data_IF_279554011239
#
_entry.id   IF_279554011239
#
_cell.length_a   1.000
_cell.length_b   1.000
_cell.length_c   1.000
_cell.angle_alpha   90.00
_cell.angle_beta   90.00
_cell.angle_gamma   90.00
#
_symmetry.space_group_name_H-M   'P 1'
#
loop_
_entity.id
_entity.type
_entity.pdbx_description
1 polymer ?
#
# COMPACT_ATOMS: atom_id res chain seq x y z
N UNK A 1 3.77 -15.44 8.34
CA UNK A 1 4.14 -16.55 9.29
C UNK A 1 3.48 -15.60 10.34
N UNK A 2 3.66 -14.63 10.99
CA UNK A 2 2.89 -14.21 12.46
C UNK A 2 1.36 -13.75 12.28
N UNK A 3 1.11 -13.26 11.38
CA UNK A 3 0.11 -12.62 10.78
C UNK A 3 -0.89 -13.47 10.65
N UNK A 4 -0.63 -14.34 10.05
CA UNK A 4 -1.09 -15.82 9.89
C UNK A 4 -1.34 -16.84 11.40
N UNK A 5 -0.92 -16.71 12.28
CA UNK A 5 -0.94 -17.39 13.32
C UNK A 5 -1.93 -16.45 14.42
N UNK A 6 -1.51 -15.14 14.38
CA UNK A 6 -3.08 -13.93 14.91
C UNK A 6 -3.60 -14.63 14.40
N UNK A 7 -4.07 -14.94 12.81
CA UNK A 7 -5.32 -14.44 12.30
C UNK A 7 -6.54 -15.75 12.76
N UNK A 8 -5.63 -17.01 13.53
CA UNK A 8 -6.13 -17.99 14.18
C UNK A 8 -7.13 -17.44 15.30
N UNK A 9 -6.82 -16.54 15.98
CA UNK A 9 -7.66 -16.24 16.72
C UNK A 9 -9.04 -15.94 16.31
N UNK A 10 -9.15 -15.13 15.27
CA UNK A 10 -10.23 -14.98 14.67
C UNK A 10 -11.37 -15.95 14.32
N UNK A 11 -10.60 -17.48 14.09
CA UNK A 11 -11.56 -18.12 13.89
C UNK A 11 -11.98 -19.25 14.86
N UNK A 12 -11.63 -19.21 15.83
CA UNK A 12 -11.54 -19.81 17.29
C UNK A 12 -13.02 -19.57 17.50
N UNK A 13 -13.48 -18.64 17.40
CA UNK A 13 -14.71 -18.12 17.99
C UNK A 13 -15.85 -19.20 17.14
N UNK A 14 -15.25 -19.80 15.73
CA UNK A 14 -16.04 -20.80 15.18
C UNK A 14 -15.92 -21.97 15.20
N UNK A 15 -14.39 -22.17 15.82
CA UNK A 15 -14.06 -23.93 16.15
C UNK A 15 -14.45 -24.02 17.62
N UNK A 16 -14.78 -23.01 18.88
CA UNK A 16 -15.21 -23.47 20.17
C UNK A 16 -16.45 -23.34 20.29
N UNK A 17 -17.46 -23.42 19.33
CA UNK A 17 -18.93 -24.49 19.84
C UNK A 17 -18.25 -25.56 20.96
N UNK A 18 -17.77 -25.42 21.94
CA UNK A 18 -17.96 -26.56 23.04
C UNK A 18 -19.43 -26.66 23.52
N UNK A 19 -19.66 -27.36 23.84
CA UNK A 19 -21.08 -28.00 24.64
C UNK A 19 -21.00 -27.47 26.20
N UNK A 20 -21.33 -25.98 26.39
CA UNK A 20 -20.70 -25.76 28.05
C UNK A 20 -21.56 -26.57 28.89
N UNK A 21 -22.41 -27.72 28.69
CA UNK A 21 -23.47 -28.59 29.02
C UNK A 21 -21.96 -29.89 29.82
N UNK A 22 -20.63 -30.19 28.82
CA UNK A 22 -20.14 -30.87 29.47
C UNK A 22 -18.92 -30.58 30.85
N UNK A 23 -18.67 -29.84 31.22
CA UNK A 23 -17.81 -29.47 32.36
C UNK A 23 -18.39 -28.61 33.11
N UNK A 24 -18.47 -30.08 34.28
CA UNK A 24 -18.84 -29.69 35.63
C UNK A 24 -17.66 -29.74 36.52
N UNK A 25 -17.81 -28.60 37.38
CA UNK A 25 -16.45 -28.59 38.26
C UNK A 25 -16.87 -29.41 39.54
N UNK A 26 -15.22 -30.32 40.19
CA UNK A 26 -15.61 -31.04 41.22
C UNK A 26 -17.17 -30.97 42.22
N UNK A 27 -17.02 -29.62 42.22
CA UNK A 27 -18.17 -28.92 43.33
C UNK A 27 -19.72 -29.10 42.60
N UNK A 28 -19.79 -29.94 41.68
CA UNK A 28 -21.51 -29.48 40.68
C UNK A 28 -21.70 -28.26 40.25
N UNK A 29 -20.87 -27.31 39.93
CA UNK A 29 -20.61 -25.78 39.31
C UNK A 29 -20.35 -25.92 38.16
N UNK A 30 -20.94 -25.15 36.61
CA UNK A 30 -20.55 -25.17 35.71
C UNK A 30 -19.22 -24.58 35.63
N UNK A 31 -18.51 -24.82 34.90
CA UNK A 31 -17.08 -24.35 34.17
C UNK A 31 -18.01 -22.74 33.88
N UNK A 32 -16.75 -21.98 34.31
CA UNK A 32 -16.80 -20.04 34.08
C UNK A 32 -15.80 -20.05 33.40
N UNK A 33 -16.04 -19.85 31.79
CA UNK A 33 -14.83 -19.51 31.05
C UNK A 33 -14.75 -18.83 31.10
N UNK A 34 -13.75 -17.40 31.56
CA UNK A 34 -13.43 -15.66 31.47
C UNK A 34 -13.13 -15.61 29.94
N UNK A 35 -12.85 -16.57 29.10
CA UNK A 35 -12.79 -15.94 27.79
C UNK A 35 -13.35 -16.74 26.46
N UNK A 36 -14.77 -16.21 26.79
CA UNK A 36 -15.51 -16.69 25.34
C UNK A 36 -14.78 -15.88 23.78
N UNK A 37 -14.40 -16.31 23.25
CA UNK A 37 -14.13 -15.47 22.13
C UNK A 37 -14.91 -15.37 21.26
N UNK A 38 -14.72 -14.06 20.96
CA UNK A 38 -15.58 -13.50 20.59
C UNK A 38 -15.87 -13.59 18.89
N UNK A 39 -16.89 -13.63 18.33
CA UNK A 39 -17.69 -14.25 16.87
C UNK A 39 -17.43 -13.14 16.48
N UNK A 40 -16.23 -13.05 14.99
CA UNK A 40 -15.97 -12.17 14.39
C UNK A 40 -17.11 -12.06 12.91
N UNK A 41 -17.88 -10.94 13.08
CA UNK A 41 -18.68 -10.48 11.98
C UNK A 41 -17.83 -10.21 10.42
N UNK A 42 -16.10 -10.10 10.52
CA UNK A 42 -15.72 -9.28 9.08
C UNK A 42 -14.46 -8.73 9.96
N UNK A 43 -13.28 -8.93 9.48
CA UNK A 43 -11.52 -8.62 8.96
C UNK A 43 -11.75 -7.19 8.52
N UNK A 44 -11.32 -6.29 9.01
CA UNK A 44 -10.39 -5.39 8.70
C UNK A 44 -9.41 -5.17 8.67
N UNK A 45 -7.99 -5.45 7.45
CA UNK A 45 -6.83 -5.05 7.54
C UNK A 45 -6.21 -6.01 6.04
N UNK A 46 -5.11 -6.78 6.79
CA UNK A 46 -3.73 -6.49 5.89
C UNK A 46 -3.54 -5.41 5.02
N UNK A 47 -2.60 -5.21 5.25
CA UNK A 47 -1.37 -4.21 4.64
C UNK A 47 -0.88 -4.57 3.24
N UNK A 48 0.11 -5.50 3.86
CA UNK A 48 1.30 -5.71 2.83
C UNK A 48 -0.35 -6.79 2.13
N UNK A 49 0.31 -6.88 0.83
CA UNK A 49 -0.59 -8.29 0.09
C UNK A 49 -0.55 -9.37 0.27
N UNK A 50 1.57 -9.58 0.62
CA UNK A 50 1.25 -10.99 0.96
C UNK A 50 0.43 -11.12 2.28
N UNK A 51 0.43 -10.18 3.39
CA UNK A 51 -0.54 -11.07 4.37
C UNK A 51 -1.70 -10.96 4.21
N UNK A 52 -2.51 -10.23 3.59
CA UNK A 52 -4.12 -9.90 3.05
C UNK A 52 -4.27 -11.34 2.28
N UNK A 53 -3.39 -11.88 1.28
CA UNK A 53 -3.35 -13.02 0.66
C UNK A 53 -3.76 -14.12 1.50
N UNK A 54 -2.36 -14.46 2.74
CA UNK A 54 -2.45 -15.49 3.69
C UNK A 54 -3.89 -15.67 4.60
N UNK A 55 -3.55 -14.31 5.40
CA UNK A 55 -5.26 -13.93 5.92
C UNK A 55 -6.53 -14.68 5.05
N UNK A 56 -6.82 -13.85 3.56
CA UNK A 56 -7.97 -14.48 2.99
C UNK A 56 -8.09 -16.02 2.79
N UNK A 57 -7.08 -16.25 2.51
CA UNK A 57 -6.58 -18.08 2.59
C UNK A 57 -7.17 -18.84 3.74
N UNK A 58 -7.31 -18.43 5.22
CA UNK A 58 -7.40 -18.63 6.17
C UNK A 58 -9.17 -18.00 6.22
N UNK A 59 -9.73 -17.08 6.37
CA UNK A 59 -10.66 -16.70 6.40
C UNK A 59 -11.89 -17.25 5.61
N UNK A 60 -11.49 -17.76 4.34
CA UNK A 60 -12.48 -17.64 3.51
C UNK A 60 -13.23 -19.49 4.08
N UNK A 61 -12.15 -20.29 4.79
CA UNK A 61 -12.71 -21.08 5.23
C UNK A 61 -13.78 -21.15 5.85
N UNK A 62 -13.89 -20.38 7.12
CA UNK A 62 -14.93 -19.86 7.94
C UNK A 62 -15.73 -18.83 6.88
N UNK A 63 -15.32 -18.65 6.12
CA UNK A 63 -16.80 -17.66 5.38
C UNK A 63 -16.38 -15.94 6.23
N UNK A 64 -15.55 -15.72 6.87
CA UNK A 64 -15.16 -14.33 7.12
C UNK A 64 -14.70 -13.31 6.03
N UNK A 65 -16.08 -12.50 6.02
CA UNK A 65 -15.43 -11.53 4.81
C UNK A 65 -14.18 -10.71 5.41
N UNK A 66 -13.40 -10.29 4.32
CA UNK A 66 -12.40 -9.32 4.86
C UNK A 66 -11.89 -8.20 3.73
N UNK A 67 -12.26 -6.76 4.37
CA UNK A 67 -11.70 -5.18 3.62
C UNK A 67 -10.10 -4.98 3.96
N UNK A 68 -9.62 -5.14 3.31
CA UNK A 68 -7.73 -4.57 2.86
C UNK A 68 -8.03 -2.96 2.50
N UNK A 69 -7.87 -2.13 3.42
CA UNK A 69 -7.51 -0.76 3.20
C UNK A 69 -6.33 -0.33 2.38
N UNK A 70 -5.45 -1.27 2.07
CA UNK A 70 -3.86 -0.83 1.36
C UNK A 70 -3.55 -1.69 0.54
N UNK A 71 -3.79 -3.47 0.69
CA UNK A 71 -3.16 -4.60 -0.25
C UNK A 71 -4.09 -4.03 -1.53
N UNK A 72 -2.80 -3.93 -2.88
CA UNK A 72 -2.93 -3.56 -3.82
C UNK A 72 -2.76 -4.56 -5.25
N UNK A 73 -2.06 -6.18 -4.47
CA UNK A 73 -1.77 -6.91 -5.67
C UNK A 73 -2.94 -7.37 -5.99
N UNK A 74 -2.86 -7.83 -7.58
CA UNK A 74 -3.46 -8.34 -8.43
C UNK A 74 -4.26 -9.44 -8.11
N UNK A 75 -3.68 -10.17 -7.56
CA UNK A 75 -4.04 -11.74 -7.60
C UNK A 75 -5.07 -11.67 -6.50
N UNK A 76 -5.50 -10.47 -5.67
CA UNK A 76 -6.80 -10.38 -4.76
C UNK A 76 -7.81 -10.29 -5.64
N UNK A 77 -8.08 -9.97 -6.94
CA UNK A 77 -9.01 -9.81 -7.13
C UNK A 77 -9.91 -11.10 -7.88
N UNK A 78 -9.07 -12.48 -7.70
CA UNK A 78 -9.58 -13.64 -8.02
C UNK A 78 -10.39 -14.02 -7.40
N UNK A 79 -11.82 -14.12 -7.38
CA UNK A 79 -12.90 -14.54 -6.42
C UNK A 79 -13.12 -16.27 -6.69
N UNK A 80 -12.12 -16.50 -7.36
CA UNK A 80 -12.27 -18.25 -7.47
C UNK A 80 -11.53 -18.69 -6.13
N UNK A 81 -10.11 -17.86 -5.56
CA UNK A 81 -9.18 -17.80 -4.72
C UNK A 81 -9.52 -17.04 -3.45
N UNK A 82 -10.28 -16.00 -3.80
CA UNK A 82 -10.55 -14.90 -2.96
C UNK A 82 -12.01 -14.79 -2.56
N UNK A 83 -12.79 -15.51 -2.56
CA UNK A 83 -14.15 -15.21 -2.50
C UNK A 83 -14.90 -14.60 -1.56
N UNK A 84 -14.30 -14.07 -0.50
CA UNK A 84 -14.46 -13.55 0.64
C UNK A 84 -13.74 -12.11 1.18
N UNK A 85 -12.60 -11.61 0.04
CA UNK A 85 -11.42 -10.56 0.23
C UNK A 85 -12.71 -9.56 -0.92
N UNK A 86 -12.46 -8.04 0.06
CA UNK A 86 -12.55 -6.97 -0.83
C UNK A 86 -11.38 -5.73 0.09
N UNK A 87 -11.84 -4.75 -0.63
CA UNK A 87 -10.53 -3.65 -0.92
C UNK A 87 -10.89 -2.24 -1.30
N UNK A 88 -10.92 -1.34 -0.30
CA UNK A 88 -10.79 -0.07 -0.39
C UNK A 88 -10.01 0.49 -1.74
N UNK A 89 -8.99 0.14 -2.23
CA UNK A 89 -8.26 0.39 -2.65
C UNK A 89 -7.79 -0.63 -4.36
N UNK A 90 -7.57 -0.27 -4.74
CA UNK A 90 -7.42 -0.58 -6.25
C UNK A 90 -6.39 -1.32 -6.41
N UNK A 91 -6.53 -2.68 -7.91
CA UNK A 91 -5.34 -3.21 -8.06
C UNK A 91 -4.55 -2.61 -8.88
N UNK A 92 -2.76 -3.11 -8.58
CA UNK A 92 -1.64 -2.29 -8.81
C UNK A 92 -1.94 -2.76 -10.65
N UNK A 93 -2.29 -3.45 -11.24
CA UNK A 93 -2.73 -3.04 -12.66
C UNK A 93 -3.21 -1.78 -13.30
N UNK A 94 -3.80 -1.28 -12.38
CA UNK A 94 -4.02 0.74 -13.04
C UNK A 94 -2.59 1.03 -12.59
N UNK A 95 -1.89 0.85 -11.33
CA UNK A 95 -0.62 1.56 -10.86
C UNK A 95 0.22 1.49 -11.58
N UNK A 96 0.53 -0.51 -12.31
CA UNK A 96 1.62 -0.45 -13.22
C UNK A 96 1.21 0.54 -14.48
N UNK A 97 0.31 0.92 -15.37
CA UNK A 97 -0.16 1.40 -15.95
C UNK A 97 0.13 2.85 -16.37
N UNK A 98 -0.19 3.46 -14.82
CA UNK A 98 0.24 4.99 -14.44
C UNK A 98 1.98 5.06 -14.77
N UNK A 99 2.72 4.01 -13.95
CA UNK A 99 4.28 3.90 -14.28
C UNK A 99 4.65 4.27 -15.47
N UNK A 100 4.03 3.35 -16.22
CA UNK A 100 4.26 3.07 -17.89
C UNK A 100 4.11 4.43 -19.16
N UNK A 101 3.16 5.07 -18.37
CA UNK A 101 2.48 5.97 -18.77
C UNK A 101 3.51 7.02 -18.83
N UNK A 102 4.32 7.77 -17.20
CA UNK A 102 5.09 8.33 -17.08
C UNK A 102 6.58 7.79 -18.12
N UNK A 103 6.64 6.82 -17.94
CA UNK A 103 7.87 6.63 -18.61
C UNK A 103 7.98 7.19 -20.24
N UNK A 104 6.93 6.62 -20.77
CA UNK A 104 6.29 7.15 -22.11
C UNK A 104 6.31 8.36 -22.20
N UNK A 105 5.55 9.14 -21.11
CA UNK A 105 5.51 10.47 -21.38
C UNK A 105 7.07 11.31 -21.64
N UNK A 106 8.11 10.71 -20.60
CA UNK A 106 9.22 11.21 -20.67
C UNK A 106 10.07 10.47 -21.82
N UNK A 107 9.67 9.67 -22.79
CA UNK A 107 10.35 9.57 -23.98
C UNK A 107 11.67 8.52 -22.82
N UNK A 108 11.45 7.74 -21.92
CA UNK A 108 11.98 6.96 -21.30
C UNK A 108 12.17 5.56 -21.58
N UNK A 109 12.79 4.85 -22.71
CA UNK A 109 12.73 3.73 -23.39
C UNK A 109 12.98 2.45 -23.23
N UNK A 110 14.22 2.92 -22.41
CA UNK A 110 15.16 1.61 -21.63
C UNK A 110 15.38 2.27 -20.16
N UNK A 111 14.95 1.42 -19.26
CA UNK A 111 14.80 1.40 -18.10
C UNK A 111 15.23 0.21 -17.36
N UNK A 112 15.25 -0.28 -16.22
CA UNK A 112 16.09 -1.30 -15.12
C UNK A 112 14.67 -0.94 -14.09
N UNK A 113 14.83 -1.94 -13.67
CA UNK A 113 13.85 -2.90 -12.81
C UNK A 113 13.80 -3.43 -11.45
N UNK A 114 13.72 -2.86 -10.09
CA UNK A 114 13.41 -3.81 -9.28
C UNK A 114 12.04 -3.71 -8.29
N UNK A 115 11.98 -4.91 -7.48
CA UNK A 115 10.85 -5.70 -6.77
C UNK A 115 11.16 -6.46 -5.85
N UNK A 116 10.24 -6.17 -4.79
CA UNK A 116 10.39 -7.36 -3.62
C UNK A 116 10.06 -8.42 -3.94
N UNK A 117 10.71 -9.53 -3.49
CA UNK A 117 10.32 -10.93 -3.63
C UNK A 117 8.85 -10.60 -2.55
N UNK A 118 7.60 -11.43 -3.01
CA UNK A 118 6.49 -11.46 -2.81
C UNK A 118 5.14 -11.31 -3.68
N UNK A 119 4.15 -11.92 -3.07
CA UNK A 119 2.86 -11.16 -4.19
C UNK A 119 2.79 -9.49 -4.68
N UNK A 120 3.32 -8.76 -3.88
CA UNK A 120 3.15 -7.27 -4.20
C UNK A 120 4.23 -7.31 -5.24
N UNK A 121 5.45 -7.03 -5.22
CA UNK A 121 6.32 -6.97 -5.90
C UNK A 121 6.58 -7.96 -7.25
N UNK A 122 6.47 -8.73 -7.54
CA UNK A 122 6.26 -9.61 -8.18
C UNK A 122 5.21 -9.60 -9.00
N UNK A 123 4.15 -9.47 -8.48
CA UNK A 123 2.76 -9.11 -9.86
C UNK A 123 2.55 -8.13 -10.15
N UNK A 124 2.67 -6.64 -9.20
CA UNK A 124 2.93 -5.42 -9.78
C UNK A 124 4.22 -5.39 -10.53
N UNK A 125 5.35 -5.51 -10.53
CA UNK A 125 6.28 -5.50 -11.47
C UNK A 125 6.13 -6.14 -12.76
N UNK A 126 5.28 -7.51 -12.81
CA UNK A 126 4.72 -8.14 -14.26
C UNK A 126 3.77 -7.46 -14.76
N UNK A 127 2.86 -7.36 -14.20
CA UNK A 127 1.94 -6.14 -14.72
C UNK A 127 2.78 -4.71 -15.41
N UNK A 128 3.41 -4.43 -14.81
CA UNK A 128 4.41 -3.06 -15.26
C UNK A 128 5.48 -3.60 -16.83
N UNK A 129 5.82 -4.57 -16.50
CA UNK A 129 6.66 -5.21 -17.62
C UNK A 129 5.58 -5.82 -18.68
N UNK A 130 4.21 -6.15 -18.70
CA UNK A 130 3.14 -5.82 -19.85
C UNK A 130 3.05 -4.58 -20.40
N UNK A 131 2.83 -3.81 -19.26
CA UNK A 131 2.16 -2.64 -19.65
C UNK A 131 3.69 -1.13 -20.57
N UNK A 132 4.70 -1.63 -19.85
CA UNK A 132 5.94 -1.11 -21.18
C UNK A 132 6.08 -2.07 -22.00
N UNK A 133 5.57 -3.33 -22.29
CA UNK A 133 6.20 -4.07 -23.82
C UNK A 133 5.11 -3.22 -24.95
N UNK A 134 3.58 -3.06 -24.23
CA UNK A 134 2.29 -2.09 -24.70
C UNK A 134 3.14 -0.74 -25.58
N UNK A 135 3.94 -0.34 -24.99
CA UNK A 135 4.44 0.93 -25.12
C UNK A 135 5.63 1.55 -25.45
N UNK A 136 6.57 0.19 -25.90
CA UNK A 136 7.53 0.31 -26.48
C UNK A 136 8.53 0.28 -25.53
N UNK A 137 8.25 0.19 -24.19
CA UNK A 137 9.74 0.47 -23.23
C UNK A 137 10.40 -0.90 -23.06
N UNK A 138 11.77 -1.08 -23.20
CA UNK A 138 12.24 -1.86 -22.90
C UNK A 138 13.33 -2.10 -21.66
N UNK A 139 13.13 -3.38 -20.93
CA UNK A 139 13.67 -3.46 -19.20
C UNK A 139 15.31 -4.32 -19.69
N UNK A 140 15.87 -3.03 -19.51
CA UNK A 140 17.99 -3.23 -19.42
C UNK A 140 18.22 -4.45 -18.13
N UNK A 141 17.89 -4.47 -17.10
CA UNK A 141 17.87 -5.00 -16.08
C UNK A 141 16.61 -5.62 -15.47
N UNK A 142 16.32 -6.49 -14.49
CA UNK A 142 15.60 -6.76 -13.71
C UNK A 142 16.21 -7.72 -12.64
N UNK A 143 15.53 -6.65 -11.51
CA UNK A 143 16.38 -7.34 -9.87
C UNK A 143 15.40 -7.50 -9.33
N UNK A 144 15.95 -8.45 -8.31
CA UNK A 144 14.53 -8.94 -7.08
C UNK A 144 15.44 -8.73 -5.90
N UNK A 145 14.83 -8.16 -4.99
CA UNK A 145 15.06 -7.96 -3.18
C UNK A 145 14.19 -8.98 -1.98
N UNK A 146 15.06 -9.51 -1.74
CA UNK A 146 14.18 -10.32 -0.34
C UNK A 146 14.53 -9.80 1.01
N UNK A 147 13.74 -10.27 1.89
CA UNK A 147 14.09 -9.95 3.52
C UNK A 147 14.51 -11.03 4.02
N UNK A 148 14.85 -12.15 2.98
CA UNK A 148 16.07 -13.40 3.55
C UNK A 148 17.89 -13.26 3.10
N UNK A 149 17.87 -12.57 2.62
CA UNK A 149 19.27 -12.12 2.29
C UNK A 149 20.01 -10.98 3.34
N UNK A 150 21.06 -11.36 3.61
CA UNK A 150 22.36 -10.96 4.58
C UNK A 150 22.10 -9.42 4.24
N UNK A 151 21.26 -8.39 5.09
CA UNK A 151 20.56 -6.97 4.24
C UNK A 151 21.85 -6.20 3.58
N UNK A 152 23.02 -6.29 3.96
CA UNK A 152 24.18 -5.46 3.07
C UNK A 152 24.40 -5.44 2.06
N UNK A 153 25.20 -6.73 1.54
CA UNK A 153 25.45 -7.19 0.51
C UNK A 153 25.07 -7.74 -1.09
N UNK A 154 23.70 -7.82 -0.13
CA UNK A 154 22.35 -8.30 -1.35
C UNK A 154 22.13 -6.69 -2.22
N UNK A 155 21.66 -6.15 -1.46
CA UNK A 155 21.68 -4.43 -2.07
C UNK A 155 22.88 -4.04 -2.58
N UNK A 156 23.74 -3.88 -2.21
CA UNK A 156 24.56 -3.04 -3.30
C UNK A 156 24.93 -3.85 -4.46
N UNK A 157 24.45 -5.39 -4.39
CA UNK A 157 25.11 -6.15 -5.56
C UNK A 157 23.46 -5.66 -6.50
N UNK A 158 22.65 -5.75 -5.96
CA UNK A 158 21.51 -4.84 -6.95
C UNK A 158 21.94 -3.91 -7.34
N UNK A 159 22.38 -2.69 -6.53
CA UNK A 159 23.26 -1.39 -6.80
C UNK A 159 24.19 -1.41 -8.31
N UNK A 160 25.04 -2.54 -8.30
CA UNK A 160 25.96 -2.77 -9.16
C UNK A 160 25.19 -3.49 -10.39
N UNK A 161 24.46 -4.38 -9.80
CA UNK A 161 23.77 -4.56 -11.47
C UNK A 161 23.24 -3.64 -12.30
N UNK A 162 22.65 -2.61 -11.88
CA UNK A 162 22.04 -1.39 -12.35
C UNK A 162 23.09 -0.64 -12.95
N UNK A 163 24.19 -0.51 -12.08
CA UNK A 163 25.00 0.36 -12.51
C UNK A 163 25.89 0.38 -14.24
N UNK A 164 25.38 -1.49 -14.25
CA UNK A 164 26.28 -2.13 -15.68
C UNK A 164 25.72 -1.65 -16.70
N UNK A 165 24.18 -1.34 -16.60
CA UNK A 165 23.17 -0.65 -17.85
C UNK A 165 23.77 0.73 -17.51
N UNK A 166 24.69 1.60 -17.91
CA UNK A 166 25.02 2.82 -17.88
C UNK A 166 23.60 3.43 -18.63
N UNK A 167 23.13 2.98 -19.56
CA UNK A 167 22.15 3.79 -20.40
C UNK A 167 21.03 3.95 -19.71
N UNK A 168 20.45 2.86 -18.80
CA UNK A 168 19.07 2.77 -18.11
C UNK A 168 19.67 3.63 -16.72
N UNK A 169 19.01 5.15 -16.83
CA UNK A 169 19.42 5.84 -16.27
C UNK A 169 17.97 5.84 -15.28
N UNK A 170 16.74 5.28 -15.93
CA UNK A 170 16.01 5.43 -14.87
C UNK A 170 15.73 4.20 -14.44
N UNK A 171 15.44 4.31 -13.19
CA UNK A 171 15.17 2.24 -12.11
C UNK A 171 13.84 2.20 -11.64
N UNK A 172 12.96 1.44 -12.26
CA UNK A 172 11.76 1.60 -11.81
C UNK A 172 11.26 0.56 -10.30
N UNK A 173 10.87 1.05 -9.50
CA UNK A 173 10.78 0.66 -8.32
C UNK A 173 9.13 -0.48 -7.89
N UNK A 174 9.00 -1.58 -7.55
CA UNK A 174 8.01 -2.18 -7.37
C UNK A 174 8.01 -2.84 -6.05
N UNK A 175 8.55 -2.22 -5.18
CA UNK A 175 9.19 -2.57 -3.71
C UNK A 175 8.61 -1.90 -2.21
N UNK A 176 8.27 -3.03 -1.42
CA UNK A 176 7.96 -2.55 -0.05
C UNK A 176 8.70 -1.40 0.30
N UNK A 177 8.10 -0.76 1.54
CA UNK A 177 8.55 0.42 2.12
C UNK A 177 9.85 -0.09 2.55
N UNK A 178 9.92 -0.90 3.64
CA UNK A 178 11.78 -1.33 4.08
C UNK A 178 12.55 -1.40 2.71
N UNK A 179 12.58 -1.80 1.88
CA UNK A 179 13.35 -2.98 0.18
C UNK A 179 13.58 -1.23 -0.40
N UNK A 180 12.78 -0.28 -0.61
CA UNK A 180 12.89 0.77 -1.18
C UNK A 180 13.64 1.23 -0.17
N UNK A 181 13.85 1.52 1.41
CA UNK A 181 14.61 2.13 2.36
C UNK A 181 16.23 1.81 2.42
N UNK A 182 15.97 0.35 2.41
CA UNK A 182 17.55 -0.08 1.95
C UNK A 182 18.38 -0.38 0.69
N UNK A 183 17.75 -0.05 -0.68
CA UNK A 183 17.86 0.33 -1.53
C UNK A 183 18.38 1.66 -1.51
N UNK A 184 18.03 2.61 -1.51
CA UNK A 184 18.26 3.85 -1.30
C UNK A 184 19.46 3.95 -0.42
N UNK A 185 19.62 3.48 1.25
CA UNK A 185 20.48 3.21 1.78
C UNK A 185 21.99 2.22 0.98
N UNK A 186 22.04 1.82 0.20
CA UNK A 186 22.81 1.35 -0.65
C UNK A 186 23.40 2.11 -1.41
N UNK A 187 22.58 2.73 -2.18
CA UNK A 187 22.69 3.46 -3.23
C UNK A 187 23.64 5.26 -2.83
N UNK A 188 23.17 5.59 -1.41
CA UNK A 188 23.33 6.74 -0.80
C UNK A 188 25.19 6.25 -0.70
N UNK A 189 25.47 4.91 0.21
CA UNK A 189 26.57 4.30 0.81
C UNK A 189 27.57 4.08 -0.43
N UNK A 190 27.36 4.03 -2.12
CA UNK A 190 28.14 3.63 -3.14
C UNK A 190 27.96 5.22 -4.10
N UNK A 191 27.47 6.09 -3.68
CA UNK A 191 27.44 7.60 -4.06
C UNK A 191 26.64 7.45 -5.82
N UNK A 192 25.76 6.60 -5.56
CA UNK A 192 25.24 6.19 -7.02
C UNK A 192 23.67 6.50 -7.08
N UNK A 193 23.10 7.75 -8.02
CA UNK A 193 22.27 8.00 -8.52
C UNK A 193 21.41 8.00 -9.36
N UNK A 194 20.25 7.47 -9.46
CA UNK A 194 19.25 7.10 -10.61
C UNK A 194 18.03 8.32 -10.48
N UNK A 195 17.29 8.28 -11.53
CA UNK A 195 15.97 8.41 -11.36
C UNK A 195 15.18 7.58 -11.17
N UNK A 196 14.66 7.76 -9.90
CA UNK A 196 13.85 6.62 -9.57
C UNK A 196 12.02 6.98 -9.94
N UNK A 197 11.65 5.55 -10.41
CA UNK A 197 10.15 5.88 -10.52
C UNK A 197 9.47 4.44 -9.78
N UNK A 198 9.11 5.09 -8.84
CA UNK A 198 8.52 3.76 -7.45
C UNK A 198 7.11 4.02 -7.03
N UNK A 199 6.64 2.98 -6.80
CA UNK A 199 4.96 2.41 -6.39
C UNK A 199 4.56 3.09 -4.80
N UNK A 200 3.69 2.48 -4.46
CA UNK A 200 2.49 3.52 -3.48
C UNK A 200 3.20 2.31 -2.14
N UNK A 201 4.21 1.85 -2.25
CA UNK A 201 5.22 1.05 -1.51
C UNK A 201 6.66 1.80 -0.78
N UNK A 202 6.75 2.50 -1.59
CA UNK A 202 7.67 4.29 -1.07
C UNK A 202 6.57 5.33 -1.06
N UNK A 203 5.67 5.47 -2.31
CA UNK A 203 4.83 6.55 -2.00
C UNK A 203 5.42 7.74 -1.26
N UNK A 204 4.51 8.44 -0.91
CA UNK A 204 5.50 9.98 -0.35
C UNK A 204 5.88 9.84 1.04
N UNK A 205 6.79 8.58 1.38
CA UNK A 205 6.96 8.29 2.91
C UNK A 205 8.57 9.09 2.83
N UNK A 206 8.49 10.15 3.98
CA UNK A 206 10.17 10.91 4.49
C UNK A 206 10.64 9.78 4.97
N UNK A 207 9.78 8.50 6.11
CA UNK A 207 10.96 7.51 6.11
C UNK A 207 11.41 6.40 5.52
N UNK A 208 11.15 6.67 4.34
CA UNK A 208 12.09 5.67 3.03
C UNK A 208 13.28 6.84 2.63
N UNK A 209 13.05 8.08 2.69
CA UNK A 209 14.45 8.75 1.97
C UNK A 209 15.16 8.97 3.31
N UNK A 210 15.06 8.98 4.68
CA UNK A 210 15.56 9.55 5.49
C UNK A 210 16.83 8.93 5.41
N UNK A 211 17.83 10.08 5.31
CA UNK A 211 19.09 9.98 5.56
C UNK A 211 19.87 9.23 3.99
N UNK A 212 19.28 9.68 3.04
CA UNK A 212 19.66 9.32 1.60
C UNK A 212 18.81 10.25 0.64
N UNK A 213 18.52 11.48 1.08
CA UNK A 213 17.57 12.60 0.55
C UNK A 213 18.06 12.70 -0.83
N UNK A 214 19.30 13.19 -1.07
CA UNK A 214 20.57 13.17 -2.16
C UNK A 214 20.35 12.37 -3.29
N UNK A 215 20.36 11.25 -2.88
CA UNK A 215 20.18 10.29 -3.88
C UNK A 215 18.90 10.11 -4.32
N UNK A 216 17.39 10.37 -3.53
CA UNK A 216 16.09 10.25 -3.68
C UNK A 216 15.61 11.25 -4.55
N UNK A 217 16.66 12.18 -4.73
CA UNK A 217 16.32 13.79 -5.11
C UNK A 217 16.15 13.80 -6.78
N UNK A 218 15.13 13.83 -7.18
CA UNK A 218 14.78 13.63 -8.56
C UNK A 218 13.52 12.55 -8.66
N UNK A 219 13.20 11.56 -7.58
CA UNK A 219 12.30 10.64 -7.84
C UNK A 219 10.75 11.15 -8.25
N UNK A 220 10.05 10.06 -8.88
CA UNK A 220 9.17 9.88 -9.27
C UNK A 220 8.02 8.86 -8.09
N UNK A 221 7.16 9.04 -7.58
CA UNK A 221 6.49 8.33 -6.32
C UNK A 221 4.91 8.24 -7.30
N UNK A 222 4.46 6.75 -6.75
CA UNK A 222 2.92 7.03 -7.27
C UNK A 222 2.60 6.82 -5.59
N UNK A 223 1.32 7.42 -5.62
CA UNK A 223 0.39 6.69 -4.21
C UNK A 223 -0.80 6.93 -4.75
N UNK A 224 -1.58 6.25 -3.71
CA UNK A 224 -2.97 5.89 -4.06
C UNK A 224 -3.57 7.32 -3.65
N UNK A 225 -4.54 7.72 -4.60
CA UNK A 225 -5.12 9.27 -4.82
C UNK A 225 -6.02 9.27 -3.75
N UNK A 226 -5.77 9.97 -2.39
CA UNK A 226 -6.63 10.45 -1.30
C UNK A 226 -6.79 11.43 -1.01
N UNK A 227 -7.31 12.20 0.14
CA UNK A 227 -7.58 13.39 0.61
C UNK A 227 -7.79 13.24 2.16
N UNK A 228 -6.72 14.07 2.78
CA UNK A 228 -6.50 14.47 4.21
C UNK A 228 -8.00 15.00 5.48
N UNK A 229 -7.95 13.73 6.13
CA UNK A 229 -8.97 14.06 7.14
C UNK A 229 -8.87 14.56 8.63
N UNK A 230 -9.44 15.96 8.53
CA UNK A 230 -8.78 17.08 9.65
C UNK A 230 -9.30 16.34 10.81
N UNK A 231 -10.13 15.89 10.93
CA UNK A 231 -11.08 15.45 12.38
C UNK A 231 -10.18 14.44 12.94
N UNK A 232 -9.66 13.34 11.95
CA UNK A 232 -8.51 12.40 12.53
C UNK A 232 -7.55 12.82 12.94
N UNK A 233 -6.83 14.04 12.12
CA UNK A 233 -5.57 14.64 12.86
C UNK A 233 -5.69 15.30 14.03
N UNK A 234 -6.61 15.95 14.44
CA UNK A 234 -7.37 16.60 15.17
C UNK A 234 -7.21 15.11 16.66
N UNK A 235 -7.76 13.50 16.46
CA UNK A 235 -7.81 12.97 17.07
C UNK A 235 -6.83 12.16 17.61
N UNK A 236 -6.06 12.07 16.50
CA UNK A 236 -4.50 11.69 16.64
C UNK A 236 -3.83 12.26 17.67
N UNK A 237 -3.53 13.65 17.48
CA UNK A 237 -2.92 14.44 17.77
C UNK A 237 -2.71 14.90 18.84
N UNK A 238 -4.04 14.50 19.67
CA UNK A 238 -4.36 14.72 21.29
C UNK A 238 -4.19 13.26 21.85
N UNK A 239 -3.77 12.39 21.45
CA UNK A 239 -3.66 11.13 21.82
C UNK A 239 -2.32 11.42 22.77
N UNK A 240 -1.92 10.80 23.64
CA UNK A 240 -0.77 10.76 24.77
C UNK A 240 -1.14 9.16 25.68
N UNK A 241 0.14 8.71 26.15
CA UNK A 241 0.36 7.15 26.36
C UNK A 241 -0.34 7.26 28.18
N UNK A 242 -1.04 8.46 29.11
CA UNK A 242 -1.54 8.49 29.57
C UNK A 242 -3.56 7.80 29.50
N UNK A 243 -3.73 8.62 28.54
CA UNK A 243 -5.12 9.26 27.85
C UNK A 243 -5.43 7.34 26.81
N UNK A 244 -4.62 7.40 26.51
CA UNK A 244 -4.65 6.17 25.09
C UNK A 244 -4.55 4.44 25.99
N UNK A 245 -4.93 4.33 26.67
CA UNK A 245 -4.40 3.01 27.43
C UNK A 245 -5.36 1.66 26.45
N UNK A 246 -6.54 2.25 25.77
CA UNK A 246 -7.19 1.11 25.24
C UNK A 246 -5.86 0.20 23.73
N UNK A 247 -4.80 1.25 23.44
CA UNK A 247 -3.44 0.69 22.65
C UNK A 247 -2.64 0.11 23.21
N UNK A 248 -2.79 -0.62 23.20
CA UNK A 248 -1.73 -1.56 24.00
C UNK A 248 0.10 -1.18 23.83
N UNK A 249 0.19 -1.20 22.08
CA UNK A 249 0.92 -0.84 21.58
C UNK A 249 1.77 1.27 21.40
N UNK A 250 1.10 1.88 22.51
CA UNK A 250 1.18 2.79 21.85
C UNK A 250 2.33 3.98 22.50
N UNK A 251 2.50 2.93 23.64
CA UNK A 251 3.95 3.26 24.83
C UNK A 251 4.85 2.93 24.08
N UNK A 252 5.20 1.85 22.92
CA UNK A 252 5.91 2.02 22.89
C UNK A 252 6.39 2.69 21.36
N UNK A 253 5.28 3.24 20.90
CA UNK A 253 5.39 4.17 19.64
C UNK A 253 5.55 5.59 20.24
N UNK A 254 5.23 6.22 21.24
CA UNK A 254 5.52 7.42 21.88
C UNK A 254 7.62 7.44 21.99
N UNK A 255 7.78 6.31 22.96
CA UNK A 255 8.88 5.92 23.43
C UNK A 255 9.81 6.05 21.76
N UNK A 256 9.58 5.26 20.71
CA UNK A 256 10.24 5.26 19.62
C UNK A 256 9.93 6.80 18.59
N UNK A 257 8.90 7.40 18.84
CA UNK A 257 8.43 8.43 17.74
C UNK A 257 9.24 9.58 18.55
N UNK A 258 9.68 9.68 19.71
CA UNK A 258 10.16 10.94 20.27
C UNK A 258 11.92 10.84 20.56
N UNK A 259 12.05 9.57 20.59
CA UNK A 259 13.24 8.67 21.05
C UNK A 259 13.84 8.67 22.66
N UNK A 260 12.91 8.84 23.54
CA UNK A 260 12.76 8.58 24.75
C UNK A 260 12.05 7.35 25.56
N UNK A 261 12.53 7.57 26.86
CA UNK A 261 11.68 6.25 27.75
C UNK A 261 10.77 6.79 28.65
N UNK A 262 9.70 6.20 28.44
CA UNK A 262 8.61 6.95 29.78
C UNK A 262 8.73 6.86 31.34
N UNK A 263 9.67 6.02 31.45
CA UNK A 263 10.55 5.44 32.81
C UNK A 263 10.80 7.50 33.06
N UNK A 264 11.62 8.11 32.26
CA UNK A 264 11.75 9.49 32.41
C UNK A 264 11.32 10.45 32.73
N UNK A 265 10.81 11.00 33.69
CA UNK A 265 9.95 12.28 34.12
C UNK A 265 9.76 13.46 32.38
N UNK A 266 10.77 13.26 31.63
CA UNK A 266 10.32 14.60 30.46
C UNK A 266 9.53 13.82 29.43
N UNK A 267 9.73 12.18 29.00
CA UNK A 267 9.12 11.50 28.12
C UNK A 267 7.46 11.83 27.90
N UNK A 268 6.88 11.74 29.01
CA UNK A 268 5.41 11.84 29.05
C UNK A 268 5.02 13.21 28.94
N UNK A 269 5.98 14.72 28.52
CA UNK A 269 5.85 15.77 28.22
C UNK A 269 5.64 16.14 26.56
N UNK A 270 5.85 15.50 26.00
CA UNK A 270 5.95 15.75 24.43
C UNK A 270 4.60 15.83 24.17
N UNK A 271 4.60 16.17 23.03
CA UNK A 271 3.11 16.26 22.03
C UNK A 271 3.06 15.82 20.75
N UNK A 272 2.29 15.05 20.28
CA UNK A 272 2.61 15.54 18.69
C UNK A 272 2.11 16.56 17.78
N UNK A 273 1.55 17.43 18.55
CA UNK A 273 1.79 18.66 17.77
C UNK A 273 3.00 19.31 17.71
N UNK A 274 3.87 18.89 18.54
CA UNK A 274 5.48 19.81 18.49
C UNK A 274 6.09 19.76 17.30
N UNK A 275 5.90 18.50 16.48
CA UNK A 275 5.94 18.27 15.02
C UNK A 275 5.54 18.67 13.93
N UNK A 276 5.52 19.01 13.11
CA UNK A 276 4.48 18.56 11.55
C UNK A 276 3.88 17.32 11.67
N UNK A 277 2.75 17.53 12.36
CA UNK A 277 2.15 15.65 12.13
C UNK A 277 2.11 15.62 10.63
N UNK A 278 2.08 14.82 9.96
CA UNK A 278 2.13 14.33 8.30
C UNK A 278 1.37 13.44 8.85
N UNK A 279 -0.16 12.95 8.33
CA UNK A 279 -1.32 12.01 8.09
C UNK A 279 -0.10 10.84 7.16
N UNK A 280 -0.12 9.60 7.65
CA UNK A 280 -0.26 8.86 6.64
C UNK A 280 -1.01 8.62 5.33
N UNK A 281 -0.97 8.45 4.36
CA UNK A 281 -1.38 8.81 2.92
C UNK A 281 -2.45 7.48 2.64
N UNK A 282 -3.01 6.61 3.71
CA UNK A 282 -4.03 5.81 3.43
C UNK A 282 -5.20 6.11 4.16
N UNK A 283 -5.05 6.74 5.40
CA UNK A 283 -5.91 7.05 6.33
C UNK A 283 -7.37 6.69 6.21
N UNK A 284 -7.43 7.50 5.12
CA UNK A 284 -9.24 7.06 4.27
C UNK A 284 -9.76 6.41 4.09
N UNK A 285 -8.42 5.19 3.24
CA UNK A 285 -8.92 4.09 2.78
C UNK A 285 -8.95 3.09 3.97
N UNK A 286 -8.38 3.66 5.25
CA UNK A 286 -8.52 2.64 6.81
C UNK A 286 -10.73 3.11 7.06
N UNK A 287 -10.55 4.39 6.84
CA UNK A 287 -12.01 4.53 7.47
C UNK A 287 -12.94 4.20 6.46
N UNK A 288 -12.62 4.87 5.50
CA UNK A 288 -13.72 3.92 3.95
C UNK A 288 -13.90 2.48 4.46
N UNK A 289 -12.87 1.80 4.79
CA UNK A 289 -12.75 0.40 5.26
C UNK A 289 -14.10 -0.53 6.17
N UNK A 290 -13.48 0.44 7.38
CA UNK A 290 -14.47 0.05 8.11
C UNK A 290 -15.75 0.79 7.92
N UNK A 291 -15.91 1.95 7.38
CA UNK A 291 -17.41 2.20 7.15
C UNK A 291 -18.32 1.39 5.90
N UNK A 292 -16.98 0.67 5.25
CA UNK A 292 -17.62 -0.17 4.14
C UNK A 292 -18.68 -1.13 5.19
N UNK A 293 -17.42 -1.94 6.05
CA UNK A 293 -18.20 -2.90 6.66
C UNK A 293 -19.44 -2.68 7.32
N UNK A 294 -19.24 -1.25 8.39
CA UNK A 294 -20.34 -1.23 9.24
C UNK A 294 -21.73 -0.49 8.33
N UNK A 295 -21.72 -0.11 6.69
CA UNK A 295 -22.83 0.15 5.94
C UNK A 295 -23.53 -1.22 5.74
N UNK A 296 -22.50 -2.20 5.81
CA UNK A 296 -23.18 -3.07 4.68
C UNK A 296 -23.83 -3.92 6.40
N UNK A 297 -23.15 -3.96 7.30
CA UNK A 297 -23.68 -4.78 8.77
C UNK A 297 -25.00 -3.69 8.83
N UNK A 298 -25.16 -2.51 8.90
CA UNK A 298 -26.18 -1.49 8.72
C UNK A 298 -27.42 -2.34 7.75
N UNK A 299 -27.16 -1.97 6.72
CA UNK A 299 -27.86 -2.75 5.70
C UNK A 299 -28.68 -4.21 5.70
N UNK A 300 -28.13 -5.04 6.36
CA UNK A 300 -28.18 -6.50 6.74
C UNK A 300 -29.22 -6.47 7.57
N UNK A 301 -28.80 -5.48 8.81
CA UNK A 301 -29.74 -5.51 9.73
C UNK A 301 -31.06 -5.09 9.77
N UNK A 302 -31.42 -3.98 8.69
CA UNK A 302 -32.52 -3.53 8.48
C UNK A 302 -33.28 -4.43 7.33
N UNK A 303 -32.63 -5.27 6.53
CA UNK A 303 -33.42 -6.70 6.07
C UNK A 303 -33.76 -7.31 7.00
N UNK A 304 -33.26 -7.65 7.61
CA UNK A 304 -33.51 -8.79 8.76
C UNK A 304 -34.43 -8.64 9.71
N UNK A 305 -33.75 -7.49 10.41
CA UNK A 305 -34.54 -6.91 11.60
C UNK A 305 -35.23 -5.60 11.29
N UNK A 306 -36.38 -5.72 10.78
CA UNK A 306 -36.90 -4.44 10.20
C UNK A 306 -37.62 -3.61 11.15
N UNK A 307 -37.87 -4.65 12.30
CA UNK A 307 -38.92 -4.08 13.43
C UNK A 307 -38.10 -3.34 14.83
N UNK A 308 -36.78 -3.67 14.58
CA UNK A 308 -35.83 -3.23 15.85
C UNK A 308 -34.42 -2.67 15.39
N UNK A 309 -34.15 -1.53 16.23
CA UNK A 309 -32.77 -1.08 16.43
C UNK A 309 -31.92 -1.93 16.80
N UNK A 310 -32.07 -2.69 17.35
CA UNK A 310 -30.89 -4.30 18.16
C UNK A 310 -30.55 -5.63 17.33
N UNK A 311 -29.84 -6.12 17.23
CA UNK A 311 -29.01 -6.99 16.67
C UNK A 311 -30.30 -8.29 16.68
N UNK A 312 -31.09 -8.79 15.90
CA UNK A 312 -32.01 -10.16 16.43
C UNK A 312 -31.56 -11.06 16.00
N UNK A 313 -32.31 -12.44 16.60
CA UNK A 313 -31.62 -13.94 15.88
C UNK A 313 -31.86 -14.18 14.36
N UNK A 314 -31.97 -13.65 13.89
CA UNK A 314 -32.16 -13.81 12.34
C UNK A 314 -30.72 -13.34 11.65
N UNK A 315 -29.68 -12.72 12.54
CA UNK A 315 -28.54 -12.38 12.30
C UNK A 315 -27.47 -13.10 13.47
N UNK A 316 -27.82 -14.33 14.14
CA UNK A 316 -27.37 -15.26 15.01
C UNK A 316 -27.27 -16.68 14.27
N UNK A 317 -26.75 -17.48 13.85
CA UNK A 317 -25.48 -17.43 13.58
C UNK A 317 -25.34 -16.36 12.30
N UNK A 318 -24.38 -15.34 12.12
CA UNK A 318 -24.10 -15.00 10.72
C UNK A 318 -23.79 -15.32 9.49
N UNK A 319 -24.46 -15.24 8.17
CA UNK A 319 -24.16 -15.96 7.12
C UNK A 319 -23.04 -15.29 6.49
N UNK A 320 -21.79 -15.72 6.34
CA UNK A 320 -20.63 -14.90 6.04
C UNK A 320 -20.95 -14.91 4.45
N UNK A 321 -21.49 -15.86 3.46
CA UNK A 321 -21.28 -15.59 2.58
C UNK A 321 -22.52 -14.67 1.90
N UNK A 322 -23.78 -14.58 2.56
CA UNK A 322 -24.75 -13.61 2.45
C UNK A 322 -24.46 -12.26 2.51
N UNK A 323 -23.68 -12.11 3.88
CA UNK A 323 -23.26 -11.02 4.34
C UNK A 323 -21.86 -10.47 3.11
N UNK A 324 -20.96 -10.97 3.09
CA UNK A 324 -20.08 -10.57 1.58
C UNK A 324 -20.89 -10.06 0.30
N UNK A 325 -21.80 -11.22 -0.23
CA UNK A 325 -22.15 -11.43 -1.52
C UNK A 325 -23.42 -9.78 -1.75
N UNK A 326 -24.25 -10.31 -0.50
CA UNK A 326 -25.67 -9.34 -0.67
C UNK A 326 -25.15 -7.63 0.06
N UNK A 327 -24.21 -7.30 0.69
CA UNK A 327 -24.60 -6.30 1.84
C UNK A 327 -22.91 -5.91 1.42
N UNK A 328 -21.80 -5.95 1.51
CA UNK A 328 -20.21 -5.91 1.40
C UNK A 328 -20.29 -5.46 0.15
N UNK A 329 -20.53 -6.38 -0.98
CA UNK A 329 -20.01 -6.16 -2.35
C UNK A 329 -21.15 -5.33 -2.92
N UNK A 330 -22.41 -4.75 -2.48
CA UNK A 330 -23.19 -3.69 -2.54
C UNK A 330 -23.29 -2.80 -1.73
N UNK A 331 -22.11 -2.45 -1.29
CA UNK A 331 -22.30 -1.09 -0.36
C UNK A 331 -22.01 0.36 -1.47
N UNK A 332 -22.90 1.28 -0.75
CA UNK A 332 -22.62 2.45 -2.18
C UNK A 332 -23.06 3.59 -0.82
N UNK A 333 -21.63 4.41 -0.53
CA UNK A 333 -22.24 5.50 0.16
C UNK A 333 -21.23 6.79 0.08
N UNK A 334 -21.30 7.93 -0.14
CA UNK A 334 -20.61 9.43 0.27
C UNK A 334 -19.52 8.54 1.02
N UNK A 335 -17.63 8.97 0.80
CA UNK A 335 -17.00 8.69 1.20
C UNK A 335 -17.08 9.61 2.82
N UNK A 336 -16.76 8.90 3.73
CA UNK A 336 -17.20 9.62 4.97
C UNK A 336 -16.06 10.88 5.55
N UNK A 337 -15.89 11.96 6.01
CA UNK A 337 -15.19 12.99 5.91
C UNK A 337 -14.46 13.54 5.07
N UNK A 338 -15.21 13.41 3.76
CA UNK A 338 -14.84 13.81 2.53
C UNK A 338 -14.82 15.32 2.34
N UNK A 339 -14.33 16.38 1.52
CA UNK A 339 -14.09 17.64 1.39
C UNK A 339 -15.71 17.87 0.39
N UNK A 340 -16.17 18.91 1.14
CA UNK A 340 -17.50 18.80 0.29
C UNK A 340 -17.71 19.37 -1.21
N UNK A 341 -16.58 19.68 -1.80
CA UNK A 341 -16.30 20.11 -3.12
C UNK A 341 -15.75 18.54 -3.59
N UNK A 342 -16.28 17.75 -3.46
CA UNK A 342 -15.58 16.14 -3.94
C UNK A 342 -16.89 15.26 -3.87
N UNK A 343 -17.06 14.83 -5.08
CA UNK A 343 -18.11 13.61 -5.44
C UNK A 343 -17.42 12.20 -4.94
N UNK A 344 -16.43 11.71 -3.67
CA UNK A 344 -15.84 10.57 -3.47
C UNK A 344 -16.96 10.06 -3.16
N UNK A 345 -17.25 8.37 -3.22
CA UNK A 345 -18.43 7.51 -3.66
C UNK A 345 -17.52 6.19 -3.22
N UNK A 346 -17.69 5.55 -2.20
CA UNK A 346 -17.22 4.06 -1.68
C UNK A 346 -17.75 2.96 -2.32
N UNK A 347 -17.53 2.54 -3.19
CA UNK A 347 -18.36 0.90 -3.81
C UNK A 347 -16.99 0.15 -4.49
N UNK A 348 -17.77 -0.75 -4.25
CA UNK A 348 -16.58 -2.05 -5.47
C UNK A 348 -16.85 -2.30 -6.40
N UNK A 349 -16.55 -3.20 -7.07
CA UNK A 349 -16.66 -3.09 -8.46
C UNK A 349 -17.57 -5.35 -8.19
N UNK A 350 -17.16 -5.37 -9.30
CA UNK A 350 -17.61 -7.33 -9.28
C UNK A 350 -16.34 -8.40 -8.47
N UNK A 351 -15.60 -7.63 -8.68
CA UNK A 351 -13.67 -8.22 -8.20
C UNK A 351 -13.99 -7.86 -6.90
N UNK A 352 -14.42 -6.88 -5.94
CA UNK A 352 -14.57 -6.68 -4.81
C UNK A 352 -13.40 -5.59 -4.56
N UNK A 353 -12.85 -5.05 -6.06
CA UNK A 353 -11.91 -3.47 -5.88
C UNK A 353 -12.29 -2.28 -6.25
N UNK A 354 -11.85 -1.06 -5.91
CA UNK A 354 -12.15 0.12 -5.17
C UNK A 354 -11.40 0.68 -7.01
N UNK A 355 -11.90 1.81 -7.46
CA UNK A 355 -11.57 2.47 -8.91
C UNK A 355 -9.86 3.07 -8.35
N UNK A 356 -9.19 2.61 -9.38
CA UNK A 356 -7.79 3.31 -9.76
C UNK A 356 -7.75 4.65 -9.78
N UNK A 357 -7.09 5.40 -8.76
CA UNK A 357 -7.09 6.61 -9.00
C UNK A 357 -5.53 7.42 -8.35
N UNK A 358 -4.32 7.97 -8.17
CA UNK A 358 -3.26 7.90 -7.96
C UNK A 358 -2.32 9.38 -8.17
N UNK A 359 -1.70 9.90 -7.24
CA UNK A 359 -1.26 11.04 -7.22
C UNK A 359 0.13 10.81 -7.67
N UNK A 360 0.34 11.35 -8.35
CA UNK A 360 2.03 11.02 -8.54
C UNK A 360 2.60 12.83 -8.39
N UNK A 361 3.83 12.07 -7.41
CA UNK A 361 5.04 12.94 -7.02
C UNK A 361 5.98 13.15 -7.14
N UNK A 362 7.03 14.22 -7.23
CA UNK A 362 8.59 14.50 -7.24
C UNK A 362 8.79 14.61 -6.29
N UNK A 363 10.09 14.02 -5.86
CA UNK A 363 11.31 14.34 -4.30
C UNK A 363 12.06 15.21 -4.81
N UNK A 364 12.17 16.08 -4.38
CA UNK A 364 13.15 17.16 -4.57
C UNK A 364 13.89 18.34 -3.67
N UNK A 365 14.46 19.16 -3.71
CA UNK A 365 15.20 20.11 -3.02
C UNK A 365 14.21 21.27 -3.19
N UNK A 366 13.46 21.70 -2.20
CA UNK A 366 13.09 23.19 -2.17
C UNK A 366 13.86 23.48 -1.50
N UNK A 367 14.46 25.08 -1.35
CA UNK A 367 15.66 25.69 -0.98
C UNK A 367 16.06 24.91 -0.26
N UNK A 368 16.32 24.99 1.43
CA UNK A 368 17.37 24.37 2.36
C UNK A 368 16.83 22.54 2.41
N UNK A 369 15.11 22.37 1.97
CA UNK A 369 14.57 20.98 2.44
C UNK A 369 14.34 20.68 1.39
N UNK A 370 14.24 18.74 1.61
CA UNK A 370 13.91 17.73 0.27
C UNK A 370 12.28 17.70 0.87
N UNK A 371 11.62 18.11 -0.03
CA UNK A 371 9.94 17.42 -0.06
C UNK A 371 9.55 16.71 -1.46
N UNK A 372 8.22 16.14 -1.00
CA UNK A 372 7.56 15.05 -1.80
C UNK A 372 6.47 16.90 -2.38
N UNK A 373 6.52 16.81 -4.09
CA UNK A 373 5.40 17.73 -4.71
C UNK A 373 4.59 16.58 -5.47
N UNK A 374 2.94 16.94 -5.01
CA UNK A 374 2.41 16.78 -6.22
C UNK A 374 2.66 17.19 -7.57
N UNK A 375 3.03 16.76 -8.68
CA UNK A 375 3.29 17.07 -9.81
C UNK A 375 1.92 16.62 -10.88
N UNK A 376 1.21 15.82 -10.53
CA UNK A 376 -0.02 15.40 -11.10
C UNK A 376 -0.87 14.33 -10.66
N UNK A 377 -1.30 13.67 -11.46
CA UNK A 377 -2.33 12.52 -11.35
C UNK A 377 -2.37 11.42 -12.58
N UNK A 378 -3.03 10.11 -11.92
CA UNK A 378 -3.50 9.62 -13.03
C UNK A 378 -4.86 8.86 -12.71
N UNK A 379 -5.95 8.54 -13.45
CA UNK A 379 -7.44 7.78 -13.23
C UNK A 379 -8.09 7.17 -14.64
N UNK A 380 -7.96 7.87 -15.25
CA UNK A 380 -8.11 7.11 -16.87
C UNK A 380 -6.82 7.71 -18.06
N UNK A 381 -5.82 8.31 -17.12
CA UNK A 381 -4.84 8.93 -18.24
C UNK A 381 -3.84 10.01 -17.29
N UNK A 382 -2.90 9.74 -17.79
CA UNK A 382 -2.10 10.66 -17.27
C UNK A 382 -1.93 12.15 -17.39
N UNK A 383 -1.99 13.13 -16.21
CA UNK A 383 -2.19 14.06 -16.36
C UNK A 383 -0.57 14.99 -15.51
N UNK A 384 0.13 15.57 -16.05
CA UNK A 384 1.30 16.02 -15.27
C UNK A 384 1.40 17.77 -15.59
N UNK A 385 1.99 18.32 -14.57
CA UNK A 385 2.09 19.42 -14.58
C UNK A 385 4.11 19.66 -14.43
N UNK A 386 4.48 19.55 -15.87
CA UNK A 386 5.93 19.85 -15.78
C UNK A 386 6.60 20.67 -15.60
N UNK A 387 6.02 21.77 -15.09
CA UNK A 387 6.33 23.19 -14.56
C UNK A 387 6.68 23.18 -12.86
N UNK A 388 6.35 22.48 -12.27
CA UNK A 388 6.54 21.77 -10.58
C UNK A 388 7.65 21.01 -10.90
N UNK A 389 8.31 20.25 -11.92
CA UNK A 389 9.57 19.34 -11.75
C UNK A 389 10.48 20.09 -12.12
N UNK A 390 11.12 19.99 -11.32
CA UNK A 390 12.94 21.03 -11.60
C UNK A 390 14.14 19.53 -11.81
N UNK A 391 14.49 19.79 -13.11
CA UNK A 391 15.49 19.33 -13.56
C UNK A 391 16.94 19.80 -13.16
N UNK A 392 17.56 18.57 -13.07
CA UNK A 392 19.22 18.87 -13.14
C UNK A 392 19.67 19.51 -14.41
N UNK A 393 19.85 20.80 -14.34
CA UNK A 393 20.52 21.18 -15.37
C UNK A 393 19.49 21.89 -16.60
N UNK A 394 18.46 22.01 -16.35
CA UNK A 394 16.91 22.21 -17.16
C UNK A 394 16.76 21.45 -18.28
N UNK A 395 17.23 20.19 -18.14
CA UNK A 395 17.04 19.00 -19.14
C UNK A 395 16.48 17.43 -18.18
N UNK A 396 15.45 17.17 -19.39
CA UNK A 396 15.07 16.07 -18.84
C UNK A 396 15.88 14.60 -18.64
N UNK A 397 16.32 14.11 -17.83
CA UNK A 397 17.22 12.93 -18.12
C UNK A 397 16.51 11.93 -19.29
N UNK A 398 18.45 11.64 -20.09
CA UNK A 398 17.84 10.64 -21.25
C UNK A 398 17.95 8.96 -20.63
N UNK A 399 17.08 8.00 -21.24
CA UNK A 399 17.19 6.91 -20.95
C UNK A 399 16.67 6.00 -22.20
N UNK A 400 17.52 5.74 -22.64
CA UNK A 400 17.50 5.20 -23.94
C UNK A 400 18.50 4.55 -23.91
N UNK A 401 18.20 3.08 -25.18
CA UNK A 401 19.16 2.32 -25.15
C UNK A 401 20.65 2.67 -25.67
N UNK A 402 20.75 2.91 -27.14
CA UNK A 402 21.75 3.35 -27.53
C UNK A 402 21.98 4.92 -27.33
N UNK A 403 23.22 5.08 -27.60
CA UNK A 403 23.23 6.55 -27.76
C UNK A 403 23.14 7.88 -28.76
N UNK A 404 22.55 8.94 -29.03
CA UNK A 404 22.12 9.76 -29.98
C UNK A 404 23.23 9.87 -31.38
N UNK A 405 22.74 9.25 -32.33
CA UNK A 405 23.71 9.33 -33.49
C UNK A 405 24.38 11.00 -33.49
N UNK A 406 25.40 11.17 -33.92
CA UNK A 406 25.79 12.71 -34.48
C UNK A 406 25.25 13.09 -35.55
N UNK A 407 25.40 14.47 -36.06
CA UNK A 407 25.05 15.43 -36.88
C UNK A 407 25.43 14.35 -38.02
N UNK A 408 24.86 14.07 -39.24
CA UNK A 408 24.87 13.38 -40.35
C UNK A 408 25.05 11.56 -40.03
N UNK A 409 24.83 11.52 -39.02
CA UNK A 409 24.75 9.43 -39.03
C UNK A 409 23.36 9.34 -39.02
N UNK A 410 23.10 8.22 -40.05
CA UNK A 410 22.20 7.47 -39.96
C UNK A 410 21.32 6.95 -38.98
N UNK A 411 20.23 6.56 -37.86
CA UNK A 411 20.26 5.94 -37.39
C UNK A 411 19.27 4.94 -37.89
N UNK A 412 20.12 3.51 -37.61
CA UNK A 412 19.37 1.91 -38.02
C UNK A 412 19.22 1.41 -36.89
N UNK A 413 17.32 0.61 -37.28
CA UNK A 413 17.35 0.17 -35.95
C UNK A 413 17.18 -1.68 -36.71
N UNK A 414 17.89 -2.42 -35.95
CA UNK A 414 17.91 -4.15 -35.85
C UNK A 414 16.27 -4.40 -36.16
N UNK A 415 16.11 -5.45 -37.34
CA UNK A 415 14.60 -5.84 -37.10
C UNK A 415 14.16 -6.56 -36.09
N UNK A 416 13.16 -6.33 -35.37
CA UNK A 416 12.49 -7.13 -34.07
C UNK A 416 13.05 -5.80 -32.92
N UNK A 417 13.73 -5.11 -33.37
CA UNK A 417 14.13 -4.03 -32.03
C UNK A 417 13.79 -3.38 -32.03
N UNK A 418 13.28 -2.63 -30.72
CA UNK A 418 12.49 -1.53 -30.60
C UNK A 418 12.65 -0.55 -30.02
N UNK A 419 13.64 -0.37 -29.20
CA UNK A 419 14.33 0.39 -27.90
C UNK A 419 15.83 0.55 -28.63
N UNK A 420 16.72 -0.28 -29.08
CA UNK A 420 17.99 -0.17 -29.58
C UNK A 420 18.16 0.49 -30.96
N UNK A 421 18.86 1.23 -30.99
CA UNK A 421 19.97 1.68 -32.95
C UNK A 421 21.37 1.21 -32.69
N UNK A 422 21.70 1.59 -33.90
CA UNK A 422 23.30 1.52 -34.84
C UNK A 422 22.74 3.22 -35.36
N UNK A 423 23.86 4.25 -34.84
CA UNK A 423 25.28 5.47 -35.83
C UNK A 423 26.15 4.54 -36.51
#
# INVERSE_FOLDING_TARGET
>A
TYALEQSLEFVRASLTKVDDSEYTCPDGSYAIHDEVPLAISGVIGGSYSDVSIQVANLLRLFQIPQISYASTSAKLSDKTRYDYFARTVPPDFYQAKAMAEILRYFNWTYVSTVASEGDYGETGIDAFQQEARARQICIATSAKVSRSMSRSMSYENVIRSLQQKSNAKVVVLFTRSEDARELLVAANRMNVSFTWVASDGWGAQESVVRGSESVANGAFTIELASYEIPQFNDYFTVLHPYNNTRNPWFREFWENQFQCSLHDLGCGKHSLREAPFQPESKIMFVVNAVYAMANALHNMRQALCPNSTKVCEALMPGNGRKFYRDYILKVKFDAPFRPPDTENVVRFDAFGDSVGRYNIFHYHKEGERYVYRSVGYWAQGLTLNTSLIPWAGQVVPTSQCSDPCRKNEVKSMQPGDVCCWIC
#
